data_IF_058389664701
#
_entry.id   IF_058389664701
#
_cell.length_a   1.000
_cell.length_b   1.000
_cell.length_c   1.000
_cell.angle_alpha   90.00
_cell.angle_beta   90.00
_cell.angle_gamma   90.00
#
_symmetry.space_group_name_H-M   'P 1'
#
loop_
_entity.id
_entity.type
_entity.pdbx_description
1 polymer ?
#
# COMPACT_ATOMS: atom_id res chain seq x y z
N UNK A 1 76.51 -49.43 23.99
CA UNK A 1 75.52 -48.56 23.64
C UNK A 1 75.35 -47.08 24.46
N UNK A 2 75.94 -46.15 23.74
CA UNK A 2 75.36 -44.80 24.90
C UNK A 2 74.39 -43.90 23.71
N UNK A 3 73.01 -43.69 24.37
CA UNK A 3 72.10 -43.18 23.25
C UNK A 3 73.44 -41.63 23.26
N UNK A 4 73.25 -41.12 21.80
CA UNK A 4 73.85 -39.62 21.79
C UNK A 4 72.70 -38.69 22.46
N UNK A 5 73.25 -38.08 23.57
CA UNK A 5 72.41 -36.95 23.80
C UNK A 5 72.06 -35.63 23.26
N UNK A 6 72.97 -35.62 22.14
CA UNK A 6 72.32 -34.54 20.97
C UNK A 6 71.35 -34.96 20.51
N UNK A 7 70.96 -36.42 20.11
CA UNK A 7 69.59 -36.96 19.70
C UNK A 7 68.34 -36.58 19.83
N UNK A 8 68.26 -36.89 21.86
CA UNK A 8 67.16 -36.45 22.03
C UNK A 8 67.00 -35.67 22.21
N UNK A 9 68.22 -34.51 22.30
CA UNK A 9 67.54 -33.13 22.58
C UNK A 9 67.13 -32.67 21.29
N UNK A 10 67.89 -33.26 20.19
CA UNK A 10 67.25 -32.36 18.87
C UNK A 10 65.81 -32.66 18.82
N UNK A 11 65.40 -34.48 18.66
CA UNK A 11 63.83 -35.08 19.19
C UNK A 11 63.00 -34.16 19.85
N UNK A 12 63.22 -33.54 20.99
CA UNK A 12 62.61 -32.87 21.75
C UNK A 12 62.36 -32.04 21.46
N UNK A 13 62.94 -31.07 20.48
CA UNK A 13 63.00 -29.39 19.90
C UNK A 13 62.09 -30.08 18.65
N UNK A 14 62.19 -30.99 17.96
CA UNK A 14 61.31 -30.90 16.54
C UNK A 14 60.39 -31.23 17.58
N UNK A 15 59.64 -31.82 18.06
CA UNK A 15 58.34 -32.37 18.50
C UNK A 15 58.14 -31.20 19.55
N UNK A 16 58.54 -30.62 19.79
CA UNK A 16 58.29 -29.26 20.92
C UNK A 16 57.70 -28.34 19.18
N UNK A 17 58.72 -27.94 18.71
CA UNK A 17 57.87 -26.99 17.16
C UNK A 17 56.96 -27.74 16.67
N UNK A 18 56.38 -28.97 16.54
CA UNK A 18 55.61 -29.76 15.60
C UNK A 18 54.30 -29.70 16.58
N UNK A 19 54.53 -30.03 17.68
CA UNK A 19 53.38 -29.60 18.99
C UNK A 19 52.86 -28.01 19.13
N UNK A 20 53.51 -27.22 18.91
CA UNK A 20 53.28 -25.39 18.83
C UNK A 20 52.97 -25.09 17.08
N UNK A 21 53.09 -25.71 16.41
CA UNK A 21 52.98 -25.38 15.05
C UNK A 21 51.40 -26.25 14.83
N UNK A 22 51.39 -27.25 15.52
CA UNK A 22 49.77 -27.97 15.12
C UNK A 22 48.88 -27.31 16.37
N UNK A 23 49.37 -26.66 16.90
CA UNK A 23 48.33 -26.43 18.34
C UNK A 23 47.86 -24.70 17.70
N UNK A 24 48.54 -24.06 17.27
CA UNK A 24 49.12 -22.94 16.31
C UNK A 24 47.67 -23.13 15.03
N UNK A 25 47.42 -24.37 14.24
CA UNK A 25 46.54 -24.89 13.33
C UNK A 25 45.32 -25.01 13.73
N UNK A 26 45.66 -25.83 14.62
CA UNK A 26 43.97 -26.24 15.39
C UNK A 26 43.69 -25.17 15.81
N UNK A 27 43.70 -23.64 16.63
CA UNK A 27 43.18 -22.67 17.07
C UNK A 27 42.85 -22.14 15.68
N UNK A 28 43.55 -21.96 15.03
CA UNK A 28 42.94 -21.59 13.67
C UNK A 28 41.99 -21.75 12.99
N UNK A 29 41.84 -23.20 13.03
CA UNK A 29 40.54 -23.98 12.47
C UNK A 29 39.42 -23.61 13.21
N UNK A 30 39.68 -23.58 14.54
CA UNK A 30 38.82 -23.49 15.68
C UNK A 30 37.70 -22.53 15.58
N UNK A 31 38.83 -21.04 15.37
CA UNK A 31 38.06 -19.45 14.95
C UNK A 31 37.20 -19.88 13.81
N UNK A 32 38.01 -20.28 12.66
CA UNK A 32 37.02 -20.10 11.41
C UNK A 32 35.42 -21.05 11.75
N UNK A 33 35.88 -22.42 12.08
CA UNK A 33 34.56 -23.12 12.55
C UNK A 33 33.97 -22.29 13.36
N UNK A 34 34.15 -21.74 14.21
CA UNK A 34 33.51 -20.62 15.46
C UNK A 34 32.37 -19.37 14.23
N UNK A 35 33.36 -18.87 13.43
CA UNK A 35 32.93 -16.92 12.30
C UNK A 35 31.73 -18.53 11.74
N UNK A 36 31.86 -19.79 11.43
CA UNK A 36 31.22 -20.05 10.13
C UNK A 36 30.06 -20.35 11.10
N UNK A 37 29.82 -21.00 12.08
CA UNK A 37 28.80 -21.08 12.96
C UNK A 37 27.82 -20.05 13.28
N UNK A 38 28.39 -18.71 13.67
CA UNK A 38 27.99 -17.30 13.28
C UNK A 38 27.38 -17.15 12.86
N UNK A 39 28.13 -17.31 10.85
CA UNK A 39 27.26 -16.86 10.04
C UNK A 39 26.04 -18.06 9.72
N UNK A 40 26.28 -18.89 9.83
CA UNK A 40 24.76 -20.03 9.84
C UNK A 40 23.71 -19.73 10.64
N UNK A 41 24.16 -19.49 11.87
CA UNK A 41 22.86 -18.60 12.81
C UNK A 41 22.23 -17.38 12.21
N UNK A 42 23.31 -16.59 11.84
CA UNK A 42 22.90 -15.22 11.50
C UNK A 42 21.95 -15.80 10.07
N UNK A 43 22.28 -16.71 9.24
CA UNK A 43 21.50 -16.75 8.11
C UNK A 43 20.10 -17.95 8.59
N UNK A 44 20.12 -18.58 9.36
CA UNK A 44 18.78 -18.99 9.62
C UNK A 44 17.73 -17.84 10.60
N UNK A 45 18.55 -16.77 11.36
CA UNK A 45 17.87 -15.94 12.13
C UNK A 45 17.08 -14.92 10.51
N UNK A 46 17.60 -14.77 9.83
CA UNK A 46 17.49 -13.72 8.21
C UNK A 46 16.51 -14.64 7.68
N UNK A 47 16.98 -15.96 7.43
CA UNK A 47 15.37 -16.92 7.07
C UNK A 47 14.26 -16.95 7.55
N UNK A 48 14.12 -16.74 8.70
CA UNK A 48 13.11 -17.11 9.80
C UNK A 48 12.45 -15.09 9.88
N UNK A 49 13.04 -14.62 9.81
CA UNK A 49 12.91 -13.17 9.54
C UNK A 49 12.02 -12.70 8.40
N UNK A 50 12.45 -13.43 7.34
CA UNK A 50 12.09 -13.52 5.85
C UNK A 50 10.64 -14.22 5.65
N UNK A 51 11.19 -15.61 6.18
CA UNK A 51 9.57 -16.13 6.67
C UNK A 51 8.33 -15.69 6.94
N UNK A 52 8.55 -15.45 8.24
CA UNK A 52 7.17 -14.17 8.91
C UNK A 52 6.46 -13.21 7.90
N UNK A 53 7.94 -12.23 7.48
CA UNK A 53 7.53 -11.31 6.39
C UNK A 53 6.84 -11.59 5.35
N UNK A 54 6.88 -12.89 4.56
CA UNK A 54 6.30 -13.22 3.78
C UNK A 54 4.72 -13.73 3.90
N UNK A 55 4.81 -14.47 4.98
CA UNK A 55 3.61 -14.90 5.81
C UNK A 55 2.69 -13.81 6.03
N UNK A 56 3.16 -12.59 6.49
CA UNK A 56 2.17 -11.32 6.77
C UNK A 56 1.45 -10.91 5.12
N UNK A 57 2.76 -10.75 4.60
CA UNK A 57 2.34 -9.67 3.29
C UNK A 57 1.45 -10.76 2.53
N UNK A 58 1.52 -12.20 2.62
CA UNK A 58 0.55 -13.20 2.03
C UNK A 58 -0.73 -12.81 2.29
N UNK A 59 -0.87 -12.77 4.24
CA UNK A 59 -2.19 -12.71 4.78
C UNK A 59 -2.68 -11.23 4.33
N UNK A 60 -1.98 -10.26 3.98
CA UNK A 60 -2.40 -8.68 3.93
C UNK A 60 -2.97 -8.45 2.38
N UNK A 61 -2.28 -9.36 1.69
CA UNK A 61 -2.61 -9.60 0.31
C UNK A 61 -4.27 -10.92 0.25
N UNK A 62 -4.22 -11.68 0.78
CA UNK A 62 -5.25 -12.11 1.06
C UNK A 62 -6.60 -11.61 1.13
N UNK A 63 -6.47 -10.74 2.73
CA UNK A 63 -7.39 -9.98 3.12
C UNK A 63 -7.99 -8.58 1.68
N UNK A 64 -6.81 -8.51 1.54
CA UNK A 64 -7.08 -7.11 0.81
C UNK A 64 -8.02 -8.10 -0.89
N UNK A 65 -7.32 -8.90 -1.00
CA UNK A 65 -8.29 -9.60 -2.43
C UNK A 65 -9.86 -9.76 -2.11
N UNK A 66 -9.99 -10.41 -0.56
CA UNK A 66 -11.19 -10.60 -0.06
C UNK A 66 -11.83 -9.58 -0.05
N UNK A 67 -11.16 -8.41 0.23
CA UNK A 67 -12.02 -7.15 0.59
C UNK A 67 -12.56 -6.54 -0.98
N UNK A 68 -11.89 -7.02 -1.94
CA UNK A 68 -12.34 -6.53 -3.54
C UNK A 68 -13.53 -7.67 -2.96
N UNK A 69 -13.31 -8.60 -3.41
CA UNK A 69 -14.62 -9.42 -3.55
C UNK A 69 -15.96 -9.12 -2.86
N UNK A 70 -15.51 -8.96 -2.06
CA UNK A 70 -16.98 -8.10 -0.92
C UNK A 70 -17.23 -6.82 -1.24
N UNK A 71 -17.03 -5.96 -1.76
CA UNK A 71 -16.94 -4.98 -2.26
C UNK A 71 -17.87 -4.64 -3.75
N UNK A 72 -16.82 -5.58 -4.51
CA UNK A 72 -17.22 -5.81 -5.98
C UNK A 72 -19.20 -6.33 -5.27
N UNK A 73 -19.18 -7.56 -5.03
CA UNK A 73 -20.40 -8.22 -4.87
C UNK A 73 -21.40 -7.11 -3.95
N UNK A 74 -21.09 -6.36 -3.03
CA UNK A 74 -22.09 -5.38 -2.50
C UNK A 74 -22.29 -4.27 -3.49
N UNK A 75 -21.22 -3.67 -4.14
CA UNK A 75 -21.96 -2.47 -5.55
C UNK A 75 -23.16 -3.50 -6.57
N UNK A 76 -22.47 -4.51 -6.72
CA UNK A 76 -23.33 -5.30 -8.09
C UNK A 76 -25.01 -5.49 -6.99
N UNK A 77 -25.00 -5.91 -5.76
CA UNK A 77 -26.17 -5.85 -4.84
C UNK A 77 -27.01 -4.30 -4.78
N UNK A 78 -26.23 -3.71 -4.70
CA UNK A 78 -26.46 -2.52 -4.44
C UNK A 78 -27.28 -2.02 -5.65
N UNK A 79 -26.83 -1.94 -7.07
CA UNK A 79 -27.24 -1.81 -8.40
C UNK A 79 -28.24 -1.88 -8.49
N UNK A 80 -28.42 -3.49 -7.80
CA UNK A 80 -29.62 -4.41 -8.58
C UNK A 80 -30.78 -3.86 -7.78
N UNK A 81 -30.41 -3.78 -6.13
CA UNK A 81 -31.67 -3.00 -5.66
C UNK A 81 -32.03 -1.75 -6.42
N UNK A 82 -31.45 -1.03 -6.41
CA UNK A 82 -31.93 0.66 -6.94
C UNK A 82 -32.21 0.12 -8.89
N UNK A 83 -31.77 -1.18 -9.17
CA UNK A 83 -32.83 -1.47 -10.58
C UNK A 83 -34.45 -1.52 -10.54
N UNK A 84 -34.30 -2.45 -9.06
CA UNK A 84 -34.96 -3.28 -8.65
C UNK A 84 -36.35 -2.18 -8.27
N UNK A 85 -35.66 -1.06 -7.64
CA UNK A 85 -36.49 0.16 -7.18
C UNK A 85 -37.32 0.94 -8.24
N UNK A 86 -36.60 1.29 -9.01
CA UNK A 86 -36.95 1.89 -10.21
C UNK A 86 -37.79 1.26 -11.30
N UNK A 87 -37.96 0.00 -11.86
CA UNK A 87 -38.80 -0.97 -12.21
C UNK A 87 -40.01 -0.84 -11.39
N UNK A 88 -40.03 -0.99 -10.23
CA UNK A 88 -41.02 -1.15 -9.39
C UNK A 88 -41.72 0.33 -9.37
N UNK A 89 -41.25 1.65 -9.50
CA UNK A 89 -41.59 3.10 -9.62
C UNK A 89 -42.08 3.44 -11.15
N UNK A 90 -42.92 2.94 -11.50
CA UNK A 90 -43.71 3.51 -12.90
C UNK A 90 -43.15 4.40 -13.30
N UNK A 91 -42.73 4.50 -14.63
CA UNK A 91 -42.52 6.16 -15.42
C UNK A 91 -42.18 7.24 -14.54
N UNK A 92 -41.01 7.81 -14.62
CA UNK A 92 -41.36 9.12 -14.12
C UNK A 92 -41.88 9.31 -12.90
N UNK A 93 -41.23 10.84 -12.06
CA UNK A 93 -42.24 11.63 -11.15
C UNK A 93 -43.48 12.19 -11.71
N UNK A 94 -44.01 11.50 -12.64
CA UNK A 94 -45.28 11.87 -13.19
C UNK A 94 -46.88 11.82 -11.85
N UNK A 95 -46.07 11.64 -11.09
CA UNK A 95 -47.36 11.81 -10.13
C UNK A 95 -46.26 12.81 -9.20
N UNK A 96 -46.91 14.03 -8.07
CA UNK A 96 -46.06 14.72 -7.19
C UNK A 96 -46.10 14.24 -5.61
N UNK A 97 -46.81 12.68 -5.72
CA UNK A 97 -47.06 12.17 -4.47
C UNK A 97 -45.97 11.50 -4.19
N UNK A 98 -44.97 10.97 -4.92
CA UNK A 98 -43.59 9.97 -4.55
C UNK A 98 -42.49 10.92 -4.35
N UNK A 99 -42.26 12.46 -4.67
CA UNK A 99 -41.02 13.20 -5.39
C UNK A 99 -40.88 13.27 -3.53
N UNK A 100 -39.49 12.62 -3.07
CA UNK A 100 -38.89 13.43 -1.78
C UNK A 100 -39.35 15.00 -1.74
N UNK A 101 -39.77 15.30 -0.42
CA UNK A 101 -40.35 16.98 -0.02
C UNK A 101 -39.03 17.75 0.21
N UNK A 102 -38.92 18.91 0.10
CA UNK A 102 -38.03 19.82 0.06
C UNK A 102 -37.11 19.54 1.68
N UNK A 103 -38.03 19.04 2.40
CA UNK A 103 -37.18 18.33 4.31
C UNK A 103 -36.81 17.23 4.17
N UNK A 104 -37.04 16.41 3.18
CA UNK A 104 -36.67 15.16 2.90
C UNK A 104 -34.91 15.24 2.00
N UNK A 105 -35.62 16.14 1.26
CA UNK A 105 -34.01 16.52 0.45
C UNK A 105 -33.12 17.23 1.07
N UNK A 106 -33.38 17.78 1.94
CA UNK A 106 -32.48 18.29 3.18
C UNK A 106 -31.82 18.07 4.15
N UNK A 107 -32.88 17.18 4.42
CA UNK A 107 -31.86 15.66 5.44
C UNK A 107 -31.22 14.96 4.50
N UNK A 108 -31.34 14.60 3.52
CA UNK A 108 -30.55 13.65 2.78
C UNK A 108 -29.14 14.25 2.40
N UNK A 109 -28.97 15.52 1.66
CA UNK A 109 -28.02 16.56 1.62
C UNK A 109 -27.30 16.76 2.58
N UNK A 110 -27.82 16.76 4.14
CA UNK A 110 -26.99 17.24 5.29
C UNK A 110 -26.33 15.82 5.63
N UNK A 111 -26.96 14.69 5.40
CA UNK A 111 -26.29 13.27 6.00
C UNK A 111 -25.36 13.09 4.82
N UNK A 112 -25.54 13.05 3.66
CA UNK A 112 -25.02 12.86 2.58
C UNK A 112 -23.60 13.89 2.95
N UNK A 113 -23.67 15.27 2.79
CA UNK A 113 -22.30 16.25 3.66
C UNK A 113 -21.36 15.17 4.72
N UNK A 114 -22.54 14.98 6.08
CA UNK A 114 -21.45 14.41 7.14
C UNK A 114 -20.82 13.30 6.57
N UNK A 115 -21.82 11.80 6.33
CA UNK A 115 -21.13 10.96 5.42
C UNK A 115 -19.48 11.43 4.40
N UNK A 116 -19.64 12.58 3.66
CA UNK A 116 -18.46 13.27 3.22
C UNK A 116 -17.78 13.74 4.25
N UNK A 117 -17.85 14.28 5.19
CA UNK A 117 -16.92 14.10 6.02
C UNK A 117 -15.88 13.23 7.14
N UNK A 118 -16.97 11.86 7.03
CA UNK A 118 -16.34 11.27 7.42
C UNK A 118 -15.42 10.00 6.77
N UNK A 119 -15.80 10.25 5.26
CA UNK A 119 -15.10 9.61 4.12
C UNK A 119 -13.66 10.17 3.84
N UNK A 120 -13.80 11.59 4.19
CA UNK A 120 -12.61 12.59 3.92
C UNK A 120 -11.56 11.72 5.77
N UNK A 121 -12.34 12.09 6.17
CA UNK A 121 -11.48 11.62 7.95
C UNK A 121 -10.78 10.17 7.85
N UNK A 122 -11.38 9.42 6.85
CA UNK A 122 -11.00 7.71 6.52
C UNK A 122 -9.79 8.24 5.92
N UNK A 123 -10.04 8.88 4.96
CA UNK A 123 -8.80 8.85 3.73
C UNK A 123 -7.12 9.83 4.87
N UNK A 124 -7.79 10.33 5.51
CA UNK A 124 -7.10 10.76 6.13
C UNK A 124 -6.15 10.26 7.54
N UNK A 125 -6.91 8.77 7.84
CA UNK A 125 -6.64 8.24 8.32
C UNK A 125 -5.43 6.67 7.73
N UNK A 126 -5.49 7.20 6.29
CA UNK A 126 -4.62 6.11 5.22
C UNK A 126 -6.07 4.91 4.51
N UNK A 127 -6.43 5.32 5.16
CA UNK A 127 -7.65 4.23 4.81
C UNK A 127 -7.96 4.00 3.06
N UNK A 128 -7.90 2.94 2.29
CA UNK A 128 -7.97 2.55 0.87
C UNK A 128 -9.20 2.72 0.89
N UNK A 129 -9.61 3.27 -1.19
CA UNK A 129 -11.05 3.44 -1.68
C UNK A 129 -11.96 1.83 -1.41
N UNK A 130 -11.61 0.60 -1.17
CA UNK A 130 -11.81 -0.64 -0.86
C UNK A 130 -12.46 -0.07 0.49
N UNK A 131 -11.66 -0.32 1.50
CA UNK A 131 -11.94 -0.08 2.88
C UNK A 131 -13.36 1.26 2.80
N UNK A 132 -13.10 2.03 2.39
CA UNK A 132 -13.83 2.75 2.48
C UNK A 132 -15.91 2.62 1.81
N UNK A 133 -15.44 1.95 0.43
CA UNK A 133 -16.53 1.54 0.00
C UNK A 133 -17.21 0.18 0.85
N UNK A 134 -16.52 -0.71 1.39
CA UNK A 134 -16.77 -1.62 1.92
C UNK A 134 -17.76 -0.60 3.67
N UNK A 135 -17.22 0.05 4.26
CA UNK A 135 -17.92 1.09 4.76
C UNK A 135 -19.32 1.37 4.68
N UNK A 136 -19.36 1.78 3.19
CA UNK A 136 -20.30 2.61 2.87
C UNK A 136 -21.65 1.76 2.68
N UNK A 137 -20.87 0.84 2.03
CA UNK A 137 -21.56 -0.46 1.57
C UNK A 137 -22.63 -0.80 3.34
N UNK A 138 -22.62 -0.74 3.98
CA UNK A 138 -23.53 -0.62 4.96
C UNK A 138 -24.50 0.66 5.53
N UNK A 139 -23.94 1.37 5.20
CA UNK A 139 -24.75 2.50 5.61
C UNK A 139 -26.24 2.68 5.08
N UNK A 140 -27.08 2.94 5.51
CA UNK A 140 -28.60 2.67 5.25
C UNK A 140 -29.03 4.10 4.25
N UNK A 141 -30.13 4.03 3.22
CA UNK A 141 -30.39 4.62 2.24
C UNK A 141 -29.43 5.41 1.15
N UNK A 142 -27.76 4.92 1.16
CA UNK A 142 -27.07 5.23 -0.09
C UNK A 142 -27.56 4.27 -1.21
N UNK A 143 -27.96 4.22 -2.59
CA UNK A 143 -28.74 4.08 -3.76
C UNK A 143 -27.39 4.10 -4.45
N UNK A 144 -26.04 5.05 -4.75
CA UNK A 144 -25.42 5.13 -5.71
C UNK A 144 -23.85 5.38 -4.84
N UNK A 145 -22.68 4.29 -5.03
CA UNK A 145 -21.28 4.40 -4.72
C UNK A 145 -20.82 4.41 -6.20
N UNK A 146 -19.47 5.03 -6.99
CA UNK A 146 -18.73 5.14 -7.84
C UNK A 146 -17.59 5.79 -7.33
N UNK A 147 -16.36 5.17 -7.97
CA UNK A 147 -15.16 5.48 -7.78
C UNK A 147 -14.98 6.32 -9.30
N UNK A 148 -14.41 7.76 -8.97
CA UNK A 148 -13.31 8.23 -10.14
C UNK A 148 -11.79 8.28 -9.79
N UNK A 149 -11.35 9.04 -11.05
CA UNK A 149 -10.10 9.22 -10.74
C UNK A 149 -9.78 10.01 -9.53
N UNK A 150 -10.38 11.02 -9.39
CA UNK A 150 -10.82 11.94 -7.92
C UNK A 150 -11.06 10.98 -6.81
N UNK A 151 -11.32 9.91 -6.45
CA UNK A 151 -11.96 9.24 -5.00
C UNK A 151 -13.29 8.82 -5.27
N UNK A 152 -13.68 8.72 -4.08
CA UNK A 152 -15.20 7.79 -3.84
C UNK A 152 -16.33 9.06 -3.78
N UNK A 153 -17.17 8.61 -4.58
CA UNK A 153 -18.23 9.45 -4.74
C UNK A 153 -19.95 9.31 -4.05
N UNK A 154 -20.71 9.30 -3.84
CA UNK A 154 -22.26 8.52 -3.40
C UNK A 154 -23.04 9.58 -3.37
N UNK A 155 -23.90 8.78 -3.40
CA UNK A 155 -25.20 9.50 -3.41
C UNK A 155 -26.86 8.57 -2.54
N UNK A 156 -26.96 9.39 -1.64
CA UNK A 156 -28.61 8.99 -1.02
C UNK A 156 -29.59 9.41 -1.57
N UNK A 157 -31.00 8.45 -1.32
CA UNK A 157 -31.74 8.39 -1.63
C UNK A 157 -32.37 9.89 -1.29
N UNK A 158 -32.87 10.38 -2.47
CA UNK A 158 -33.59 11.60 -2.36
C UNK A 158 -32.50 13.00 -2.48
N UNK A 159 -31.36 12.63 -1.93
CA UNK A 159 -29.89 13.89 -2.30
C UNK A 159 -29.76 14.25 -3.71
N UNK A 160 -28.95 15.25 -3.61
CA UNK A 160 -28.12 15.76 -4.99
C UNK A 160 -26.75 14.59 -4.77
N UNK A 161 -26.31 14.16 -6.09
CA UNK A 161 -24.70 13.95 -5.72
C UNK A 161 -23.42 14.50 -4.84
N UNK A 162 -22.76 13.54 -4.22
CA UNK A 162 -21.80 14.52 -3.05
C UNK A 162 -20.70 13.67 -3.89
N UNK A 163 -19.43 14.65 -4.32
CA UNK A 163 -18.28 13.98 -4.44
C UNK A 163 -17.63 14.36 -3.91
N UNK A 164 -16.84 13.20 -3.20
CA UNK A 164 -15.41 13.70 -2.62
C UNK A 164 -14.65 13.40 -3.32
N UNK A 165 -13.52 14.55 -2.85
CA UNK A 165 -12.38 14.43 -4.55
C UNK A 165 -10.89 14.30 -3.58
N UNK A 166 -9.96 13.17 -3.50
CA UNK A 166 -8.88 13.11 -3.33
C UNK A 166 -7.71 14.29 -4.10
N UNK A 167 -8.02 15.17 -4.48
CA UNK A 167 -7.42 15.80 -4.75
C UNK A 167 -7.38 17.27 -4.06
N UNK A 168 -8.66 17.64 -3.30
CA UNK A 168 -8.78 18.90 -2.27
C UNK A 168 -7.54 18.68 -1.37
N UNK A 169 -6.95 17.60 -1.47
CA UNK A 169 -5.28 17.43 -0.46
C UNK A 169 -4.35 18.07 -1.10
N UNK A 170 -4.74 19.10 -2.01
CA UNK A 170 -3.42 19.93 -1.94
C UNK A 170 -3.76 21.42 -2.05
N UNK A 171 -4.90 21.84 -1.48
CA UNK A 171 -5.76 23.11 -1.11
C UNK A 171 -5.50 23.81 0.43
N UNK A 172 -5.37 23.25 1.61
CA UNK A 172 -5.31 23.71 2.75
C UNK A 172 -3.67 23.28 3.32
N UNK A 173 -2.75 24.63 3.52
CA UNK A 173 -1.70 24.63 3.84
C UNK A 173 -0.49 24.27 3.73
N UNK A 174 0.79 24.55 4.04
CA UNK A 174 2.14 24.57 3.42
C UNK A 174 2.44 23.28 4.48
N UNK A 175 2.69 22.15 4.02
CA UNK A 175 3.46 21.02 5.25
C UNK A 175 4.52 21.86 6.09
N UNK A 176 4.87 21.48 7.20
CA UNK A 176 5.61 21.85 8.29
C UNK A 176 7.11 21.55 7.66
N UNK A 177 7.79 22.22 7.55
CA UNK A 177 9.24 22.16 7.60
C UNK A 177 9.74 21.21 9.07
N UNK A 178 9.87 20.51 8.91
CA UNK A 178 9.85 19.36 10.00
C UNK A 178 10.80 18.43 9.62
N UNK A 179 12.08 18.40 8.79
CA UNK A 179 13.76 17.80 8.68
C UNK A 179 14.80 18.64 8.97
N UNK A 180 14.97 19.53 9.96
CA UNK A 180 16.33 20.11 9.47
C UNK A 180 17.29 19.73 9.36
N UNK A 181 18.23 19.57 8.78
CA UNK A 181 19.86 19.88 9.17
C UNK A 181 20.40 18.65 7.98
N UNK A 182 20.64 19.08 7.03
CA UNK A 182 22.53 18.84 6.32
C UNK A 182 22.43 19.88 5.38
N UNK A 183 23.89 20.72 6.13
CA UNK A 183 24.40 21.93 5.14
C UNK A 183 25.58 20.84 4.33
N UNK A 184 25.45 20.56 2.86
CA UNK A 184 26.81 20.93 1.97
C UNK A 184 26.63 21.18 0.96
N UNK A 185 27.50 21.78 0.60
CA UNK A 185 27.35 22.76 -0.88
C UNK A 185 27.53 22.30 -1.77
N UNK A 186 26.67 22.51 -2.88
CA UNK A 186 27.02 22.08 -4.41
C UNK A 186 27.20 23.33 -5.55
N UNK A 187 28.64 22.70 -5.40
CA UNK A 187 29.28 23.44 -6.71
C UNK A 187 29.41 22.06 -7.56
N UNK A 188 29.26 22.71 -9.03
CA UNK A 188 29.37 21.64 -10.11
C UNK A 188 28.44 21.65 -11.72
N UNK A 189 28.29 22.90 -12.35
CA UNK A 189 28.06 23.04 -13.85
C UNK A 189 28.30 21.49 -14.58
N UNK A 190 27.52 20.91 -15.22
CA UNK A 190 27.44 20.43 -16.51
C UNK A 190 26.32 20.37 -17.30
N UNK A 191 26.68 21.02 -18.31
CA UNK A 191 25.78 21.01 -19.57
C UNK A 191 26.13 19.54 -20.31
N UNK A 192 24.79 18.44 -20.85
CA UNK A 192 24.75 17.72 -21.74
C UNK A 192 23.40 17.92 -22.42
N UNK A 193 23.34 18.49 -24.08
CA UNK A 193 22.34 19.00 -24.24
C UNK A 193 22.08 17.48 -25.74
N UNK A 194 21.12 17.40 -25.88
CA UNK A 194 20.48 16.21 -27.33
C UNK A 194 18.84 16.02 -27.25
N UNK A 195 17.59 16.49 -27.59
CA UNK A 195 17.57 16.60 -28.68
C UNK A 195 16.49 15.55 -29.87
N UNK A 196 15.09 16.33 -30.00
CA UNK A 196 14.40 15.92 -31.03
C UNK A 196 13.39 14.67 -31.22
N UNK A 197 11.95 14.53 -31.16
CA UNK A 197 10.92 15.40 -31.94
C UNK A 197 9.74 14.84 -32.22
N UNK A 198 8.93 15.45 -32.15
CA UNK A 198 7.59 15.09 -32.63
C UNK A 198 6.24 14.46 -31.13
N UNK A 199 5.66 15.26 -31.42
CA UNK A 199 4.58 16.07 -32.06
C UNK A 199 3.24 14.96 -32.35
N UNK A 200 2.20 15.82 -31.38
CA UNK A 200 0.16 15.26 -31.46
C UNK A 200 0.18 16.03 -30.78
N UNK A 201 -1.03 17.31 -31.53
CA UNK A 201 -2.45 17.28 -31.15
C UNK A 201 -2.69 17.66 -30.08
N UNK A 202 -2.94 18.91 -29.93
CA UNK A 202 -4.17 19.55 -28.57
C UNK A 202 -5.40 18.93 -29.23
N UNK A 203 -5.81 17.92 -28.59
CA UNK A 203 -7.75 18.39 -28.69
C UNK A 203 -8.22 18.55 -27.71
N UNK A 204 -9.53 19.30 -27.46
CA UNK A 204 -9.90 20.12 -26.43
C UNK A 204 -11.58 19.36 -25.91
N UNK A 205 -11.61 19.49 -25.19
CA UNK A 205 -12.77 19.44 -24.50
C UNK A 205 -13.99 18.46 -25.50
N UNK A 206 -14.24 17.06 -24.90
CA UNK A 206 -15.86 16.74 -25.10
C UNK A 206 -15.92 14.89 -25.62
N UNK A 207 -16.29 14.34 -24.27
CA UNK A 207 -16.91 13.01 -25.02
C UNK A 207 -16.96 12.45 -23.48
N UNK A 208 -18.04 12.37 -22.89
CA UNK A 208 -18.54 11.77 -21.54
C UNK A 208 -18.36 10.08 -21.88
N UNK A 209 -17.73 9.13 -21.29
CA UNK A 209 -17.17 7.69 -21.83
C UNK A 209 -18.71 7.27 -22.00
N UNK A 210 -19.10 6.56 -23.20
CA UNK A 210 -20.21 5.82 -23.61
C UNK A 210 -20.19 4.41 -22.12
N UNK A 211 -21.50 4.03 -22.34
CA UNK A 211 -21.49 2.41 -21.01
C UNK A 211 -21.25 1.19 -22.05
N UNK A 212 -21.06 1.38 -23.10
CA UNK A 212 -20.48 0.13 -23.56
C UNK A 212 -18.92 -0.29 -23.73
N UNK A 213 -18.01 0.19 -22.87
CA UNK A 213 -17.06 0.36 -22.53
C UNK A 213 -16.57 -0.39 -20.97
N UNK A 214 -17.72 -1.23 -20.97
CA UNK A 214 -17.68 -1.74 -19.21
C UNK A 214 -18.23 -3.40 -19.74
N UNK A 215 -17.42 -3.97 -20.18
CA UNK A 215 -17.44 -5.49 -20.51
C UNK A 215 -16.21 -5.99 -20.83
#
# INVERSE_FOLDING_TARGET
>A
MSCDPGAERRAAAIREVVTAATVERMDAVVEEARAEMRAAGARKEAMRFVGETLTRAVQEGDEASARRLRVKEGLIRLTERWRRARSSTGAGCEASANCPSDAERREADRRASALGDEVWQRYEQGATDDEIIEWLLQVEDIHMIWTGSSGVMLQLKGSHEVGIHRCDFHNHGPLPDALGGRDEPSNGRSDFAGSQASGREQTPWGSSPRMSDIW
#
